data_IF_084007238476
#
_entry.id   IF_084007238476
#
_cell.length_a   1.000
_cell.length_b   1.000
_cell.length_c   1.000
_cell.angle_alpha   90.00
_cell.angle_beta   90.00
_cell.angle_gamma   90.00
#
_symmetry.space_group_name_H-M   'P 1'
#
loop_
_entity.id
_entity.type
_entity.pdbx_description
1 polymer ?
#
# COMPACT_ATOMS: atom_id res chain seq x y z
N UNK A 1 33.42 -52.87 -32.79
CA UNK A 1 33.86 -53.97 -32.17
C UNK A 1 35.15 -53.36 -31.34
N UNK A 2 34.83 -53.69 -29.56
CA UNK A 2 35.99 -54.76 -28.95
C UNK A 2 37.31 -54.29 -28.83
N UNK A 3 37.72 -54.40 -27.77
CA UNK A 3 38.93 -54.77 -27.00
C UNK A 3 40.25 -55.02 -27.17
N UNK A 4 41.17 -54.66 -26.41
CA UNK A 4 41.15 -53.88 -24.81
C UNK A 4 42.29 -54.38 -24.36
N UNK A 5 43.06 -53.24 -22.87
CA UNK A 5 44.03 -53.64 -22.27
C UNK A 5 45.10 -53.51 -22.97
N UNK A 6 46.79 -53.08 -22.36
CA UNK A 6 46.90 -53.05 -20.86
C UNK A 6 48.39 -51.95 -20.53
N UNK A 7 48.22 -51.80 -19.31
CA UNK A 7 49.43 -51.38 -18.48
C UNK A 7 50.85 -50.28 -19.05
N UNK A 8 51.18 -49.77 -17.98
CA UNK A 8 52.64 -49.41 -17.59
C UNK A 8 53.71 -48.86 -17.99
N UNK A 9 53.99 -47.67 -18.28
CA UNK A 9 54.69 -46.93 -17.16
C UNK A 9 56.47 -47.52 -17.64
N UNK A 10 57.25 -46.53 -16.90
CA UNK A 10 58.69 -46.30 -16.99
C UNK A 10 59.39 -45.71 -18.38
N UNK A 11 60.12 -44.55 -18.59
CA UNK A 11 61.45 -44.58 -18.11
C UNK A 11 62.16 -43.99 -19.36
N UNK A 12 63.12 -43.44 -19.39
CA UNK A 12 64.39 -43.35 -18.40
C UNK A 12 64.97 -41.64 -18.60
N UNK A 13 65.18 -41.89 -17.14
CA UNK A 13 65.96 -40.12 -16.51
C UNK A 13 67.73 -40.43 -16.42
N UNK A 14 68.28 -39.40 -17.11
CA UNK A 14 69.76 -39.72 -17.17
C UNK A 14 70.27 -38.87 -15.59
N UNK A 15 70.23 -39.43 -14.08
CA UNK A 15 71.48 -39.61 -13.86
C UNK A 15 72.64 -39.11 -12.54
N UNK A 16 73.07 -39.32 -11.71
CA UNK A 16 74.15 -38.95 -10.74
C UNK A 16 73.14 -37.96 -10.18
N UNK A 17 73.01 -38.65 -8.19
CA UNK A 17 73.32 -39.28 -7.73
C UNK A 17 74.71 -38.88 -7.19
N UNK A 18 74.77 -38.03 -5.50
CA UNK A 18 75.48 -38.77 -4.43
C UNK A 18 74.53 -38.48 -3.18
N UNK A 19 74.15 -38.88 -2.49
CA UNK A 19 74.89 -39.67 -1.04
C UNK A 19 75.19 -38.84 -0.21
N UNK A 20 74.64 -38.78 1.26
CA UNK A 20 74.24 -38.90 2.01
C UNK A 20 73.78 -38.06 3.00
N UNK A 21 73.24 -38.56 3.72
CA UNK A 21 72.23 -39.86 4.68
C UNK A 21 71.38 -38.82 5.60
N UNK A 22 70.81 -40.58 6.51
CA UNK A 22 70.16 -40.26 7.68
C UNK A 22 70.59 -39.55 8.84
N UNK A 23 69.39 -39.15 9.33
CA UNK A 23 67.77 -39.74 9.40
C UNK A 23 66.39 -38.42 10.54
N UNK A 24 65.96 -38.61 10.88
CA UNK A 24 64.72 -39.52 10.89
C UNK A 24 63.67 -38.94 11.56
N UNK A 25 62.57 -39.88 11.68
CA UNK A 25 61.28 -39.55 12.49
C UNK A 25 59.92 -38.86 12.48
N UNK A 26 59.11 -38.21 12.90
CA UNK A 26 57.85 -39.18 12.89
C UNK A 26 56.59 -38.45 12.73
N UNK A 27 55.55 -38.89 12.16
CA UNK A 27 53.86 -37.91 11.91
C UNK A 27 53.54 -37.63 13.76
N UNK A 28 54.06 -36.39 14.25
CA UNK A 28 52.77 -35.33 15.04
C UNK A 28 52.87 -33.63 14.90
N UNK A 29 52.29 -33.53 15.15
CA UNK A 29 51.95 -31.57 15.75
C UNK A 29 52.80 -30.86 15.35
N UNK A 30 52.22 -29.56 15.85
CA UNK A 30 52.44 -27.96 16.11
C UNK A 30 53.12 -27.27 14.12
N UNK A 31 52.26 -26.90 13.77
CA UNK A 31 51.78 -25.50 13.73
C UNK A 31 52.59 -24.21 14.18
N UNK A 32 53.45 -23.35 13.00
CA UNK A 32 53.84 -22.12 13.59
C UNK A 32 53.28 -21.27 12.49
N UNK A 33 53.11 -19.94 12.97
CA UNK A 33 52.36 -18.86 12.02
C UNK A 33 53.52 -17.91 11.20
N UNK A 34 52.98 -17.39 9.76
CA UNK A 34 53.58 -16.45 9.83
C UNK A 34 54.21 -16.36 8.23
N UNK A 35 53.74 -15.52 7.11
CA UNK A 35 52.47 -14.65 6.56
C UNK A 35 52.48 -13.66 5.98
N UNK A 36 51.77 -13.60 5.15
CA UNK A 36 52.05 -12.31 4.03
C UNK A 36 50.52 -13.01 3.07
N UNK A 37 49.07 -12.71 3.48
CA UNK A 37 47.89 -12.84 3.18
C UNK A 37 48.04 -11.36 2.48
N UNK A 38 47.89 -10.45 1.36
CA UNK A 38 47.50 -9.35 1.35
C UNK A 38 45.57 -9.50 0.78
N UNK A 39 44.89 -9.49 2.10
CA UNK A 39 43.25 -9.45 2.20
C UNK A 39 43.15 -7.87 1.95
N UNK A 40 43.46 -7.78 0.36
CA UNK A 40 42.37 -6.56 -0.53
C UNK A 40 40.76 -6.54 0.36
N UNK A 41 40.50 -5.89 1.23
CA UNK A 41 39.79 -5.69 2.01
C UNK A 41 38.71 -4.76 1.06
N UNK A 42 37.73 -5.87 0.33
CA UNK A 42 36.98 -4.80 -0.67
C UNK A 42 35.89 -4.16 0.92
N UNK A 43 35.79 -2.95 0.91
CA UNK A 43 35.23 -2.26 1.60
C UNK A 43 33.99 -2.09 0.50
N UNK A 44 32.44 -2.96 1.03
CA UNK A 44 31.70 -2.76 -0.12
C UNK A 44 31.34 -1.19 -0.34
N UNK A 45 31.73 -0.49 -1.49
CA UNK A 45 31.14 0.54 -2.15
C UNK A 45 29.70 0.80 -2.15
N UNK A 46 29.27 1.71 -1.14
CA UNK A 46 28.23 1.64 0.05
C UNK A 46 27.03 1.96 -1.01
N UNK A 47 26.26 0.54 -1.08
CA UNK A 47 25.07 0.77 -2.12
C UNK A 47 24.10 1.76 -1.28
N UNK A 48 24.12 2.97 -1.84
CA UNK A 48 23.26 4.29 -1.45
C UNK A 48 21.81 3.37 -1.71
N UNK A 49 21.18 2.69 -0.62
CA UNK A 49 19.93 2.27 -0.98
C UNK A 49 19.34 3.52 -0.83
N UNK A 50 18.43 3.27 -1.95
CA UNK A 50 17.25 4.60 -2.41
C UNK A 50 16.26 3.95 -1.75
N UNK A 51 15.88 4.38 -0.21
CA UNK A 51 15.37 4.45 1.10
C UNK A 51 13.95 4.98 0.47
N UNK A 52 12.96 4.45 0.17
CA UNK A 52 11.70 5.19 0.02
C UNK A 52 11.26 5.72 0.96
N UNK A 53 10.51 7.04 0.43
CA UNK A 53 10.01 8.34 1.78
C UNK A 53 8.81 7.05 2.86
N UNK A 54 8.58 6.29 2.27
CA UNK A 54 7.69 5.15 3.10
C UNK A 54 8.61 4.72 4.30
N UNK A 55 9.97 4.46 4.54
CA UNK A 55 10.83 3.99 5.19
C UNK A 55 11.31 5.05 6.29
N UNK A 56 10.52 6.56 6.45
CA UNK A 56 10.68 7.34 7.75
C UNK A 56 9.44 8.36 7.91
N UNK A 57 8.45 7.04 7.59
CA UNK A 57 7.21 7.26 8.46
C UNK A 57 6.26 6.57 8.93
N UNK A 58 6.87 7.04 10.30
CA UNK A 58 6.17 5.78 11.90
C UNK A 58 4.54 5.39 11.39
N UNK A 59 3.78 5.68 11.37
CA UNK A 59 2.55 5.51 10.73
C UNK A 59 2.50 4.16 9.86
N UNK A 60 3.17 4.12 8.79
CA UNK A 60 3.70 3.38 7.74
C UNK A 60 4.59 2.18 8.26
N UNK A 61 5.03 2.28 9.14
CA UNK A 61 5.98 1.24 9.71
C UNK A 61 5.54 0.59 10.51
N UNK A 62 4.58 1.17 11.32
CA UNK A 62 3.21 0.60 12.50
C UNK A 62 2.42 -0.04 11.54
N UNK A 63 1.81 0.09 10.31
CA UNK A 63 0.94 -1.16 9.26
C UNK A 63 2.03 -2.11 8.58
N UNK A 64 3.06 -2.15 8.89
CA UNK A 64 4.14 -3.17 8.53
C UNK A 64 4.58 -3.94 9.69
N UNK A 65 4.37 -3.93 10.51
CA UNK A 65 4.42 -4.43 11.77
C UNK A 65 6.20 -5.33 11.63
N UNK A 66 7.51 -4.64 11.11
CA UNK A 66 8.44 -4.86 10.77
C UNK A 66 8.49 -6.39 9.62
N UNK A 67 7.44 -5.99 8.51
CA UNK A 67 7.23 -7.00 7.43
C UNK A 67 8.17 -5.81 6.34
N UNK A 68 8.56 -6.75 5.24
CA UNK A 68 9.88 -6.41 4.32
C UNK A 68 8.45 -5.66 2.99
N UNK A 69 7.99 -4.93 2.99
CA UNK A 69 6.68 -4.57 1.63
C UNK A 69 7.85 -4.88 0.05
N UNK A 70 6.96 -5.20 -1.01
CA UNK A 70 6.88 -5.48 -1.90
C UNK A 70 6.91 -4.36 -2.75
N UNK A 71 7.59 -3.62 -3.42
CA UNK A 71 7.88 -2.64 -4.24
C UNK A 71 6.79 -2.66 -5.60
N UNK A 72 6.20 -3.38 -5.77
CA UNK A 72 6.01 -3.46 -7.21
C UNK A 72 4.28 -4.23 -6.71
N UNK A 73 3.32 -3.81 -7.67
CA UNK A 73 1.73 -4.62 -7.72
C UNK A 73 0.58 -3.40 -7.28
N UNK A 74 1.07 -2.86 -6.17
CA UNK A 74 0.37 -1.34 -5.69
C UNK A 74 0.85 -0.44 -6.51
N UNK A 75 -0.57 0.17 -7.47
CA UNK A 75 -0.82 1.65 -8.32
C UNK A 75 -1.02 2.70 -7.72
N UNK A 76 -0.69 3.42 -7.00
CA UNK A 76 -0.92 4.40 -6.51
C UNK A 76 -1.04 5.17 -7.85
N UNK A 77 -2.09 6.23 -8.16
CA UNK A 77 -1.76 7.46 -9.33
C UNK A 77 -2.73 8.19 -8.99
N UNK A 78 -1.98 9.39 -9.39
CA UNK A 78 -2.58 10.81 -8.30
C UNK A 78 -1.77 11.90 -9.82
N UNK A 79 -2.08 12.78 -9.61
CA UNK A 79 -1.76 14.04 -10.74
C UNK A 79 -0.52 14.50 -10.43
N UNK A 80 0.33 14.45 -11.19
CA UNK A 80 1.94 15.33 -10.63
C UNK A 80 2.04 16.68 -10.44
N UNK A 81 1.10 17.72 -10.74
CA UNK A 81 0.55 19.00 -9.80
C UNK A 81 -0.77 18.52 -9.56
N UNK A 82 -0.90 19.30 -8.66
CA UNK A 82 -2.48 19.61 -8.35
C UNK A 82 -2.09 21.46 -8.31
N UNK A 83 -3.53 21.88 -8.79
CA UNK A 83 -3.48 23.51 -8.54
C UNK A 83 -4.17 23.75 -7.20
N UNK A 84 -5.01 22.35 -6.86
CA UNK A 84 -5.92 23.00 -5.41
C UNK A 84 -5.70 21.71 -4.51
N UNK A 85 -4.76 21.67 -3.68
CA UNK A 85 -4.80 20.37 -2.56
C UNK A 85 -5.64 20.34 -1.58
N UNK A 86 -6.90 21.15 -1.43
CA UNK A 86 -8.25 20.96 -0.65
C UNK A 86 -8.61 19.66 -1.45
N UNK A 87 -8.78 19.09 -2.70
CA UNK A 87 -9.48 18.51 -3.44
C UNK A 87 -8.54 17.42 -4.57
N UNK A 88 -7.47 16.91 -4.25
CA UNK A 88 -6.56 16.31 -5.38
C UNK A 88 -7.01 14.37 -5.20
N UNK A 89 -7.70 14.63 -6.45
CA UNK A 89 -7.76 13.02 -7.34
C UNK A 89 -6.69 12.00 -7.16
N UNK A 90 -7.18 11.08 -6.16
CA UNK A 90 -6.36 9.63 -6.47
C UNK A 90 -6.93 8.72 -6.51
N UNK A 91 -6.39 7.36 -7.14
CA UNK A 91 -6.59 6.39 -7.50
C UNK A 91 -6.03 5.31 -6.87
N UNK A 92 -6.30 4.29 -6.71
CA UNK A 92 -5.76 3.37 -5.71
C UNK A 92 -5.95 1.62 -6.49
N UNK A 93 -4.94 1.01 -7.00
CA UNK A 93 -5.59 -0.20 -7.20
C UNK A 93 -4.30 -1.09 -7.27
N UNK A 94 -4.72 -2.74 -6.84
CA UNK A 94 -3.90 -3.60 -7.10
C UNK A 94 -4.27 -4.56 -8.40
N UNK A 95 -3.14 -5.16 -9.40
CA UNK A 95 -3.78 -6.04 -9.96
C UNK A 95 -3.25 -7.64 -9.68
N UNK A 96 -4.45 -8.07 -8.90
CA UNK A 96 -4.54 -8.96 -8.45
C UNK A 96 -6.13 -9.64 -8.39
N UNK A 97 -6.27 -11.02 -8.18
CA UNK A 97 -7.59 -11.63 -8.20
C UNK A 97 -8.15 -11.08 -6.77
N UNK A 98 -9.72 -11.27 -6.48
CA UNK A 98 -10.25 -10.89 -5.44
C UNK A 98 -10.99 -12.73 -5.14
N UNK A 99 -10.15 -13.66 -4.92
CA UNK A 99 -10.66 -15.07 -4.65
C UNK A 99 -10.27 -15.22 -3.19
N UNK A 100 -11.75 -16.52 -2.52
CA UNK A 100 -11.32 -17.22 -1.18
C UNK A 100 -9.86 -17.24 -0.96
N UNK A 101 -9.41 -17.05 0.43
CA UNK A 101 -8.27 -16.53 0.94
C UNK A 101 -6.77 -16.53 -0.34
N UNK A 102 -7.31 -15.56 -1.31
CA UNK A 102 -6.10 -15.09 -2.09
C UNK A 102 -6.69 -13.63 -2.49
N UNK A 103 -6.78 -12.81 -1.71
CA UNK A 103 -7.24 -10.87 -1.94
C UNK A 103 -6.52 -10.22 -1.50
N UNK A 104 -6.63 -9.19 -1.68
CA UNK A 104 -6.45 -7.63 -1.24
C UNK A 104 -7.70 -7.89 0.11
N UNK A 105 -6.74 -7.84 1.55
CA UNK A 105 -7.53 -7.07 2.39
C UNK A 105 -7.58 -6.12 2.94
N UNK A 106 -6.54 -4.79 3.06
CA UNK A 106 -6.62 -3.54 3.33
C UNK A 106 -6.06 -2.69 1.85
N UNK A 107 -6.10 -1.76 1.63
CA UNK A 107 -5.15 -0.31 1.40
C UNK A 107 -5.75 0.80 2.08
N UNK A 108 -4.26 0.80 2.65
CA UNK A 108 -3.99 2.11 3.58
C UNK A 108 -3.35 3.33 2.51
N UNK A 109 -3.38 4.23 2.92
CA UNK A 109 -3.26 5.64 2.21
C UNK A 109 -2.50 6.75 3.56
N UNK A 110 -1.86 6.74 3.46
CA UNK A 110 -0.60 8.36 3.90
C UNK A 110 -0.05 9.48 2.74
N UNK A 111 0.01 10.61 3.61
CA UNK A 111 0.42 12.00 3.29
C UNK A 111 0.89 12.15 4.19
N UNK A 112 2.40 11.88 4.73
CA UNK A 112 3.23 12.49 5.78
C UNK A 112 3.59 14.12 5.35
N UNK A 113 3.34 14.63 4.53
CA UNK A 113 3.51 16.44 4.63
C UNK A 113 2.34 16.92 5.27
N UNK A 114 1.17 16.09 5.68
CA UNK A 114 0.00 16.46 6.67
C UNK A 114 0.39 16.21 7.86
N UNK A 115 -0.22 17.02 8.81
CA UNK A 115 -0.49 16.96 10.59
C UNK A 115 -1.08 15.71 10.92
N UNK A 116 -1.57 15.24 10.19
CA UNK A 116 -1.88 13.63 10.29
C UNK A 116 -1.72 12.58 9.22
N UNK A 117 -0.75 12.52 9.09
CA UNK A 117 -0.56 11.35 7.97
C UNK A 117 -1.43 10.51 7.11
N UNK A 118 -2.10 9.60 8.10
CA UNK A 118 -3.46 8.74 7.60
C UNK A 118 -4.43 9.22 7.03
N UNK A 119 -4.61 9.11 5.76
CA UNK A 119 -5.87 9.76 5.22
C UNK A 119 -6.84 8.60 5.23
N UNK A 120 -6.85 7.58 4.79
CA UNK A 120 -7.81 6.37 4.81
C UNK A 120 -6.94 5.10 5.21
N UNK A 121 -7.97 3.69 5.45
CA UNK A 121 -7.69 2.39 5.16
C UNK A 121 -9.25 1.93 4.55
N UNK A 122 -8.92 1.66 3.02
CA UNK A 122 -9.90 0.88 2.79
C UNK A 122 -9.96 -0.87 2.74
N UNK A 123 -10.61 -1.28 3.29
CA UNK A 123 -11.15 -2.79 3.23
C UNK A 123 -12.15 -3.23 2.46
N UNK A 124 -11.39 -4.86 1.59
CA UNK A 124 -12.24 -5.52 0.74
C UNK A 124 -12.69 -6.87 1.14
N UNK A 125 -13.43 -7.48 0.35
CA UNK A 125 -13.69 -8.96 0.59
C UNK A 125 -13.77 -9.27 -0.76
N UNK A 126 -13.69 -10.67 -1.33
CA UNK A 126 -13.94 -11.75 -2.43
C UNK A 126 -14.89 -10.93 -3.30
N UNK A 127 -15.99 -10.60 -2.79
CA UNK A 127 -17.30 -9.62 -3.23
C UNK A 127 -16.96 -8.28 -3.49
N UNK A 128 -15.68 -7.79 -3.48
CA UNK A 128 -15.44 -6.48 -3.82
C UNK A 128 -15.16 -6.64 -5.30
N UNK A 129 -14.33 -7.92 -6.05
CA UNK A 129 -14.37 -8.50 -7.48
C UNK A 129 -13.00 -7.94 -7.72
N UNK A 130 -12.79 -6.56 -7.38
CA UNK A 130 -11.38 -5.40 -7.82
C UNK A 130 -10.88 -5.06 -6.40
N UNK A 131 -9.62 -5.16 -6.25
CA UNK A 131 -9.10 -3.74 -5.43
C UNK A 131 -9.06 -3.08 -5.91
N UNK A 132 -9.60 -1.91 -6.02
CA UNK A 132 -9.58 -0.55 -6.63
C UNK A 132 -10.29 0.75 -6.04
N UNK A 133 -10.22 1.79 -5.90
CA UNK A 133 -10.93 2.65 -4.98
C UNK A 133 -10.37 4.24 -5.90
N UNK A 134 -11.61 4.71 -6.34
CA UNK A 134 -11.12 6.28 -6.19
C UNK A 134 -11.35 7.17 -5.43
N UNK A 135 -11.12 8.08 -4.94
CA UNK A 135 -11.44 9.62 -4.05
C UNK A 135 -10.85 10.75 -4.28
N UNK A 136 -11.12 11.38 -3.44
CA UNK A 136 -10.13 12.87 -2.96
C UNK A 136 -9.70 13.60 -1.84
N UNK A 137 -8.72 13.49 -1.69
CA UNK A 137 -8.26 14.07 -0.53
C UNK A 137 -7.86 15.40 -0.10
N UNK A 138 -6.94 15.83 0.63
CA UNK A 138 -6.39 17.18 0.81
C UNK A 138 -4.82 16.72 1.51
N UNK A 139 -4.17 17.48 0.74
CA UNK A 139 -2.59 17.79 0.90
C UNK A 139 -2.07 18.91 1.15
N UNK A 140 -1.44 19.46 2.08
CA UNK A 140 -1.12 20.57 2.70
C UNK A 140 0.23 21.30 1.69
N UNK A 141 1.10 20.70 1.17
CA UNK A 141 1.77 20.49 0.61
C UNK A 141 2.40 19.63 -0.42
N UNK A 142 3.33 20.00 -1.01
CA UNK A 142 4.13 19.26 -2.19
C UNK A 142 4.90 18.47 -1.56
N UNK A 143 4.14 17.16 -1.79
CA UNK A 143 4.29 15.74 -0.79
C UNK A 143 4.50 14.01 -1.67
N UNK A 144 5.68 13.43 -1.15
CA UNK A 144 5.15 11.92 -1.62
C UNK A 144 3.99 10.89 -0.65
N UNK A 145 3.00 10.96 -1.42
CA UNK A 145 1.99 10.12 -0.90
C UNK A 145 2.38 8.32 -1.12
N UNK A 146 1.69 7.49 -0.24
CA UNK A 146 2.25 6.75 0.06
C UNK A 146 0.88 6.21 0.14
N UNK A 147 1.20 4.44 -0.75
CA UNK A 147 -0.09 3.52 0.06
C UNK A 147 0.33 2.07 0.17
N UNK A 148 0.01 1.48 1.08
CA UNK A 148 0.19 0.38 1.78
C UNK A 148 -1.19 -0.84 1.06
N UNK A 149 -0.89 -2.06 0.36
CA UNK A 149 -1.64 -2.74 -0.01
C UNK A 149 -0.87 -4.62 0.84
N UNK A 150 -2.51 -5.18 2.09
CA UNK A 150 -2.30 -5.88 2.70
C UNK A 150 -2.98 -6.49 2.14
N UNK A 151 -2.60 -8.05 1.95
CA UNK A 151 -2.85 -9.49 1.39
C UNK A 151 -3.38 -10.44 2.50
N UNK A 152 -4.03 -11.80 1.61
CA UNK A 152 -4.87 -12.37 2.90
C UNK A 152 -3.86 -13.33 3.17
N UNK A 153 -2.15 -13.70 2.56
CA UNK A 153 -1.45 -13.97 3.03
C UNK A 153 -0.33 -13.37 3.65
N UNK A 154 -0.78 -12.29 4.45
CA UNK A 154 0.04 -11.76 5.09
C UNK A 154 0.83 -10.57 4.36
N UNK A 155 1.22 -10.64 2.87
CA UNK A 155 1.98 -10.24 2.15
C UNK A 155 1.57 -8.55 2.36
N UNK A 156 2.34 -7.72 2.01
CA UNK A 156 2.33 -6.35 1.67
C UNK A 156 2.78 -5.72 0.85
N UNK A 157 2.12 -4.84 -0.45
CA UNK A 157 2.91 -4.09 -1.07
C UNK A 157 2.92 -3.25 -1.08
N UNK A 158 3.58 -1.99 -1.43
CA UNK A 158 3.97 -0.68 -1.27
C UNK A 158 3.95 -0.06 -2.49
N UNK A 159 3.61 1.73 -2.76
CA UNK A 159 3.57 2.18 -4.09
C UNK A 159 3.45 3.66 -3.18
N UNK A 160 4.44 4.03 -3.92
CA UNK A 160 4.53 5.94 -3.41
C UNK A 160 4.69 7.17 -4.91
N UNK A 161 4.00 7.75 -4.85
CA UNK A 161 4.30 9.40 -5.53
C UNK A 161 4.15 10.08 -5.12
N UNK A 162 4.98 11.15 -5.91
CA UNK A 162 4.97 12.74 -5.41
C UNK A 162 3.99 12.93 -6.52
N UNK A 163 3.38 14.40 -5.76
CA UNK A 163 2.44 14.95 -6.11
C UNK A 163 2.72 16.89 -5.77
N UNK A 164 3.25 17.55 -6.59
CA UNK A 164 3.37 19.08 -6.69
C UNK A 164 2.42 19.90 -6.10
N UNK A 165 1.53 20.36 -5.14
CA UNK A 165 0.87 21.06 -5.17
C UNK A 165 0.91 22.55 -4.97
N UNK A 166 0.08 23.82 -6.09
CA UNK A 166 0.57 25.13 -5.70
C UNK A 166 -0.49 25.71 -5.08
N UNK A 167 -1.36 25.66 -4.30
CA UNK A 167 -2.61 25.82 -3.80
C UNK A 167 -2.47 25.03 -2.53
N UNK A 168 -2.24 25.10 -1.02
CA UNK A 168 -2.61 24.53 -0.04
C UNK A 168 -3.76 23.77 0.30
N UNK A 169 -4.68 22.74 1.03
CA UNK A 169 -5.46 21.99 1.05
C UNK A 169 -5.72 22.91 2.36
N UNK A 170 -5.14 23.84 2.96
CA UNK A 170 -5.74 23.96 4.56
C UNK A 170 -6.83 25.13 4.56
N UNK A 171 -7.19 25.44 3.36
CA UNK A 171 -7.75 27.04 3.29
C UNK A 171 -8.97 26.49 2.53
N UNK A 172 -9.70 25.88 3.23
CA UNK A 172 -11.18 25.59 2.82
C UNK A 172 -12.04 26.76 3.34
N UNK A 173 -13.06 27.62 2.79
CA UNK A 173 -13.45 28.93 3.10
C UNK A 173 -14.82 27.94 3.83
N UNK A 174 -15.00 27.77 5.15
CA UNK A 174 -16.29 26.97 5.56
C UNK A 174 -17.08 28.24 5.52
N UNK A 175 -17.82 29.29 5.43
CA UNK A 175 -18.37 30.17 5.65
C UNK A 175 -19.92 29.87 4.25
N UNK A 176 -19.03 29.21 3.39
CA UNK A 176 -20.03 28.66 2.09
C UNK A 176 -20.48 27.23 2.35
N UNK A 177 -20.22 26.77 2.99
CA UNK A 177 -20.88 25.62 3.09
C UNK A 177 -22.09 25.02 2.90
N UNK A 178 -22.73 23.86 2.66
CA UNK A 178 -24.24 23.96 1.97
C UNK A 178 -24.47 22.81 3.49
N UNK A 179 -24.85 23.96 4.42
CA UNK A 179 -25.65 22.91 5.74
C UNK A 179 -27.03 22.43 5.50
N UNK A 180 -27.52 23.27 4.01
CA UNK A 180 -28.89 22.72 3.83
C UNK A 180 -29.06 21.41 3.59
N UNK A 181 -28.62 20.88 2.56
CA UNK A 181 -28.22 19.45 2.00
C UNK A 181 -27.40 18.69 2.76
N UNK A 182 -26.99 18.89 4.45
CA UNK A 182 -25.65 18.12 4.56
C UNK A 182 -25.93 16.84 5.29
N UNK A 183 -25.36 15.55 5.31
CA UNK A 183 -25.90 13.85 5.13
C UNK A 183 -26.72 13.71 4.43
N UNK A 184 -26.78 14.82 2.95
CA UNK A 184 -27.14 13.87 1.62
C UNK A 184 -26.44 12.97 0.84
N UNK A 185 -26.70 11.62 0.96
CA UNK A 185 -26.31 10.75 0.10
C UNK A 185 -26.59 10.43 -1.22
N UNK A 186 -25.69 10.09 -2.25
CA UNK A 186 -26.28 9.63 -3.47
C UNK A 186 -25.46 8.51 -3.81
N UNK A 187 -26.11 7.39 -4.40
CA UNK A 187 -25.35 6.31 -4.96
C UNK A 187 -25.51 6.28 -6.25
N UNK A 188 -24.60 5.68 -7.35
CA UNK A 188 -24.55 5.42 -8.48
C UNK A 188 -24.09 3.60 -8.54
N UNK A 189 -24.77 3.09 -9.11
CA UNK A 189 -24.24 1.52 -8.91
C UNK A 189 -25.03 0.60 -10.35
N UNK A 190 -24.85 -0.68 -10.67
CA UNK A 190 -24.82 -1.28 -12.43
C UNK A 190 -26.51 -1.38 -11.75
N UNK A 191 -27.60 -1.61 -12.99
CA UNK A 191 -28.99 -1.80 -12.69
C UNK A 191 -29.03 -3.25 -12.51
N UNK A 192 -28.37 -4.13 -13.20
CA UNK A 192 -28.12 -5.57 -14.06
C UNK A 192 -26.16 -5.84 -14.13
N UNK A 193 -25.91 -6.85 -13.65
CA UNK A 193 -24.61 -7.41 -13.55
C UNK A 193 -24.77 -9.01 -14.37
N UNK A 194 -24.28 -9.61 -15.19
CA UNK A 194 -23.99 -11.25 -15.34
C UNK A 194 -23.15 -11.53 -14.09
N UNK A 195 -23.26 -12.77 -13.23
CA UNK A 195 -22.65 -13.72 -12.52
C UNK A 195 -21.32 -13.49 -12.16
N UNK A 196 -20.75 -12.67 -11.56
CA UNK A 196 -19.44 -12.42 -11.21
C UNK A 196 -18.82 -11.47 -11.83
N UNK A 197 -19.77 -10.44 -12.63
CA UNK A 197 -19.46 -9.55 -13.55
C UNK A 197 -19.03 -8.50 -12.37
N UNK A 198 -17.67 -7.75 -12.76
CA UNK A 198 -17.93 -6.90 -12.08
C UNK A 198 -18.02 -5.52 -12.51
N UNK A 199 -18.99 -4.97 -11.41
CA UNK A 199 -19.50 -3.74 -11.68
C UNK A 199 -18.86 -2.15 -10.83
N UNK A 200 -18.65 -1.06 -11.43
CA UNK A 200 -18.27 0.17 -10.67
C UNK A 200 -19.15 0.79 -9.58
N UNK A 201 -19.32 1.01 -8.10
CA UNK A 201 -19.95 1.50 -7.44
C UNK A 201 -19.36 3.12 -6.73
N UNK A 202 -20.09 3.84 -7.08
CA UNK A 202 -20.01 5.13 -6.87
C UNK A 202 -20.69 5.97 -6.05
N UNK A 203 -20.33 6.06 -4.49
CA UNK A 203 -21.02 6.82 -3.77
C UNK A 203 -20.46 8.25 -3.37
N UNK A 204 -21.50 9.03 -3.05
CA UNK A 204 -21.05 10.53 -2.19
C UNK A 204 -22.13 11.54 -1.28
N UNK A 205 -21.20 11.70 -0.56
CA UNK A 205 -22.19 12.35 0.75
C UNK A 205 -21.48 13.98 0.67
N UNK A 206 -22.80 14.95 0.90
CA UNK A 206 -22.58 16.15 1.56
C UNK A 206 -22.19 15.81 2.73
N UNK A 207 -20.96 16.32 3.35
CA UNK A 207 -20.35 16.25 4.36
C UNK A 207 -18.84 17.52 4.76
N UNK A 208 -18.91 18.64 5.57
CA UNK A 208 -17.85 19.49 5.31
C UNK A 208 -16.30 18.78 5.78
N UNK A 209 -16.20 18.14 6.59
CA UNK A 209 -15.08 17.25 6.57
C UNK A 209 -14.06 17.98 7.44
N UNK A 210 -15.12 18.62 8.68
CA UNK A 210 -13.81 19.94 9.51
C UNK A 210 -12.76 19.05 10.22
N UNK A 211 -11.36 19.12 9.75
CA UNK A 211 -10.33 18.61 10.25
C UNK A 211 -10.34 18.61 11.52
N UNK A 212 -10.92 19.99 12.03
CA UNK A 212 -10.64 20.13 13.91
C UNK A 212 -9.13 21.40 13.95
N UNK A 213 -8.41 21.77 13.00
CA UNK A 213 -7.20 22.30 12.87
C UNK A 213 -7.17 24.16 12.47
N UNK A 214 -8.65 24.06 12.29
CA UNK A 214 -9.02 25.81 11.51
C UNK A 214 -9.15 26.66 12.41
N UNK A 215 -9.20 27.78 12.90
CA UNK A 215 -9.88 28.66 14.06
C UNK A 215 -10.94 29.64 12.79
N UNK A 216 -12.36 29.88 13.63
CA UNK A 216 -12.91 30.88 13.34
C UNK A 216 -12.41 32.19 13.30
N UNK A 217 -13.37 33.22 12.84
CA UNK A 217 -13.40 34.49 12.72
C UNK A 217 -12.76 35.43 14.18
N UNK A 218 -13.55 34.49 15.27
CA UNK A 218 -13.60 34.53 16.91
C UNK A 218 -11.88 34.51 17.39
N UNK A 219 -11.46 33.53 16.52
CA UNK A 219 -10.47 32.78 16.56
C UNK A 219 -10.05 31.55 17.91
N UNK A 220 -11.24 31.04 17.76
CA UNK A 220 -11.57 29.97 18.31
C UNK A 220 -11.58 28.99 17.63
N UNK A 221 -11.16 27.64 18.13
CA UNK A 221 -10.47 26.43 17.21
C UNK A 221 -12.37 25.79 16.77
N UNK A 222 -12.33 25.80 15.56
CA UNK A 222 -13.70 24.86 14.94
C UNK A 222 -13.44 23.56 15.49
N UNK A 223 -14.87 23.47 16.12
CA UNK A 223 -14.86 21.51 16.08
C UNK A 223 -14.42 20.78 14.64
N UNK A 224 -13.91 19.52 15.91
CA UNK A 224 -14.08 18.31 14.45
C UNK A 224 -14.97 17.53 14.15
N UNK A 225 -15.62 17.41 12.49
CA UNK A 225 -16.44 16.67 12.34
C UNK A 225 -16.07 15.96 11.04
N UNK A 226 -15.90 14.86 11.15
CA UNK A 226 -15.70 14.10 10.19
C UNK A 226 -16.72 12.64 9.63
N UNK A 227 -17.03 12.39 8.61
CA UNK A 227 -17.40 10.84 8.39
C UNK A 227 -16.17 10.16 8.64
N UNK A 228 -16.09 9.55 9.38
CA UNK A 228 -14.98 8.23 10.25
C UNK A 228 -14.88 6.99 9.61
N UNK A 229 -15.73 6.79 8.93
CA UNK A 229 -16.61 5.02 9.00
C UNK A 229 -17.55 5.59 7.46
N UNK A 230 -17.42 4.48 6.72
CA UNK A 230 -18.02 4.10 5.27
C UNK A 230 -18.41 2.35 5.52
N UNK A 231 -19.42 1.90 5.16
CA UNK A 231 -19.81 0.36 4.94
C UNK A 231 -20.62 0.19 3.51
N UNK A 232 -20.51 -0.77 2.90
CA UNK A 232 -20.70 -1.38 1.97
C UNK A 232 -21.36 -3.36 2.25
N UNK A 233 -23.11 -3.13 2.29
CA UNK A 233 -23.10 -4.27 2.32
C UNK A 233 -23.71 -5.15 1.25
N UNK A 234 -23.90 -6.38 0.71
CA UNK A 234 -24.90 -7.04 -0.17
C UNK A 234 -25.87 -7.68 0.56
N UNK A 235 -27.35 -7.56 0.41
CA UNK A 235 -27.95 -8.82 0.82
C UNK A 235 -27.25 -8.73 2.87
N UNK A 236 -26.87 -8.46 3.30
CA UNK A 236 -26.45 -7.99 4.52
C UNK A 236 -25.14 -8.45 4.64
N UNK A 237 -24.64 -8.84 3.74
CA UNK A 237 -23.33 -9.51 3.51
C UNK A 237 -21.98 -8.57 3.08
N UNK A 238 -20.84 -8.30 3.94
CA UNK A 238 -19.80 -7.31 3.64
C UNK A 238 -19.04 -7.31 2.33
N UNK A 239 -19.30 -6.30 1.72
CA UNK A 239 -18.38 -5.92 0.31
C UNK A 239 -17.38 -5.25 0.55
N UNK A 240 -17.45 -4.28 1.22
CA UNK A 240 -16.30 -3.45 1.24
C UNK A 240 -16.57 -2.71 2.58
N UNK A 241 -15.45 -1.90 3.14
CA UNK A 241 -15.66 -0.81 3.87
C UNK A 241 -14.63 0.23 3.95
N UNK A 242 -14.72 1.60 4.68
CA UNK A 242 -13.57 2.32 4.80
C UNK A 242 -13.52 3.15 6.42
N UNK A 243 -12.14 3.14 6.65
CA UNK A 243 -12.15 4.23 8.01
C UNK A 243 -11.39 5.45 7.28
N UNK A 244 -12.18 6.83 8.17
CA UNK A 244 -11.70 8.00 7.27
C UNK A 244 -11.08 8.60 7.85
N UNK A 245 -9.71 9.34 7.85
CA UNK A 245 -9.20 10.49 8.53
C UNK A 245 -9.60 12.23 8.08
N UNK A 246 -8.82 13.19 9.15
CA UNK A 246 -9.12 14.29 8.81
C UNK A 246 -8.28 14.75 7.52
N UNK A 247 -7.71 14.15 6.39
CA UNK A 247 -7.10 14.19 5.35
C UNK A 247 -7.73 13.72 3.99
N UNK A 248 -8.96 13.57 3.89
CA UNK A 248 -10.32 13.23 2.98
C UNK A 248 -10.83 14.64 2.96
N UNK A 249 -11.22 14.89 1.95
CA UNK A 249 -11.76 16.02 0.93
C UNK A 249 -13.06 16.63 1.36
N UNK A 250 -13.47 17.37 1.31
CA UNK A 250 -15.21 17.68 1.50
C UNK A 250 -15.80 17.36 0.67
N UNK A 251 -16.98 16.84 0.86
CA UNK A 251 -17.94 16.25 0.15
C UNK A 251 -17.25 14.66 0.01
N UNK A 252 -16.92 13.79 0.77
CA UNK A 252 -16.75 12.61 0.36
C UNK A 252 -16.94 11.71 -0.93
N UNK A 253 -16.73 11.45 -1.73
CA UNK A 253 -16.63 10.51 -2.08
C UNK A 253 -15.89 8.98 -2.42
N UNK A 254 -16.88 7.69 -2.73
CA UNK A 254 -15.87 6.46 -2.56
C UNK A 254 -16.33 5.75 -3.88
N UNK A 255 -15.73 5.77 -4.99
CA UNK A 255 -15.33 5.18 -5.93
C UNK A 255 -15.21 3.89 -5.38
N UNK A 256 -15.85 2.45 -5.80
CA UNK A 256 -15.18 1.22 -5.31
C UNK A 256 -15.99 -0.25 -6.67
N UNK A 257 -15.66 -0.88 -6.28
CA UNK A 257 -16.00 -2.36 -7.20
C UNK A 257 -16.77 -3.46 -6.45
N UNK A 258 -17.42 -4.34 -7.05
CA UNK A 258 -18.63 -5.10 -6.55
C UNK A 258 -18.60 -6.42 -7.80
N UNK A 259 -18.56 -7.37 -7.13
CA UNK A 259 -18.42 -8.72 -8.05
C UNK A 259 -19.58 -9.42 -7.41
N UNK A 260 -21.09 -9.40 -7.63
CA UNK A 260 -21.73 -9.94 -6.97
C UNK A 260 -22.41 -11.72 -7.66
N UNK A 261 -22.99 -12.58 -6.71
CA UNK A 261 -23.44 -14.00 -7.31
C UNK A 261 -24.45 -14.31 -7.60
N UNK A 262 -25.36 -13.26 -7.01
CA UNK A 262 -27.01 -13.04 -7.05
C UNK A 262 -27.44 -11.70 -6.85
N UNK A 263 -28.54 -10.99 -7.61
CA UNK A 263 -29.27 -9.95 -7.27
C UNK A 263 -29.33 -9.82 -5.50
N UNK A 264 -29.59 -8.44 -5.44
CA UNK A 264 -29.49 -7.88 -4.04
C UNK A 264 -29.98 -6.88 -3.67
N UNK A 265 -30.17 -6.12 -2.45
CA UNK A 265 -30.05 -4.59 -2.42
C UNK A 265 -28.20 -4.64 -1.86
N UNK A 266 -27.83 -3.78 -2.32
CA UNK A 266 -26.56 -2.79 -1.52
C UNK A 266 -27.52 -1.73 -1.14
N UNK A 267 -26.86 -2.01 0.65
CA UNK A 267 -26.78 -1.10 1.41
C UNK A 267 -25.87 -0.73 1.55
N UNK A 268 -25.73 1.23 1.64
CA UNK A 268 -24.37 1.72 1.82
C UNK A 268 -24.46 2.76 3.24
N UNK A 269 -23.38 3.05 4.34
CA UNK A 269 -23.71 3.63 5.22
C UNK A 269 -22.40 4.70 5.41
N UNK A 270 -22.65 5.52 5.05
CA UNK A 270 -21.98 7.14 5.83
C UNK A 270 -22.21 6.97 7.51
N UNK A 271 -20.65 7.04 8.51
CA UNK A 271 -21.44 7.43 10.06
C UNK A 271 -20.01 8.53 10.28
N UNK A 272 -20.42 9.61 11.26
CA UNK A 272 -19.52 10.78 11.66
C UNK A 272 -19.21 10.31 12.92
N UNK A 273 -18.24 10.93 13.17
CA UNK A 273 -17.48 11.12 14.95
C UNK A 273 -18.31 11.57 15.68
N UNK A 274 -19.09 12.13 15.31
CA UNK A 274 -20.36 12.70 16.51
C UNK A 274 -21.44 11.47 16.90
N UNK A 275 -21.41 10.17 15.68
CA UNK A 275 -22.56 8.86 15.67
C UNK A 275 -23.53 9.48 14.67
N UNK A 276 -23.84 10.81 14.23
CA UNK A 276 -24.78 10.54 12.99
C UNK A 276 -24.37 10.24 12.00
N UNK A 277 -25.55 9.37 10.91
CA UNK A 277 -24.76 8.77 10.04
C UNK A 277 -26.22 8.66 8.74
N UNK A 278 -25.53 8.46 7.65
CA UNK A 278 -26.53 8.67 6.44
C UNK A 278 -26.26 7.19 5.62
N UNK A 279 -27.75 6.63 5.18
CA UNK A 279 -27.88 5.69 4.50
C UNK A 279 -28.30 6.03 3.10
N UNK A 280 -27.68 5.07 2.40
CA UNK A 280 -28.48 5.21 0.44
C UNK A 280 -28.50 3.89 -0.03
N UNK A 281 -29.04 3.18 -0.78
CA UNK A 281 -29.51 2.22 -1.32
C UNK A 281 -29.52 1.99 -2.76
N UNK A 282 -28.73 0.79 -3.46
CA UNK A 282 -29.31 0.32 -4.72
C UNK A 282 -29.57 -1.06 -4.83
N UNK A 283 -30.62 -1.53 -5.88
CA UNK A 283 -30.80 -2.46 -6.23
C UNK A 283 -30.33 -3.49 -7.24
N UNK A 284 -29.76 -4.26 -7.23
CA UNK A 284 -28.87 -5.11 -8.52
C UNK A 284 -29.67 -6.09 -8.83
N UNK A 285 -29.94 -6.37 -9.84
CA UNK A 285 -29.99 -7.68 -10.67
C UNK A 285 -28.94 -8.37 -11.11
N UNK A 286 -28.90 -9.80 -10.91
CA UNK A 286 -28.21 -10.96 -11.96
C UNK A 286 -28.81 -11.38 -12.86
N UNK A 287 -28.40 -11.84 -13.36
CA UNK A 287 -28.86 -12.41 -15.13
C UNK A 287 -27.97 -13.55 -15.67
#
# INVERSE_FOLDING_TARGET
>A
MRRSLYYIEAMTMKANIMTNSTAGLSRRSALVLGGAAAVFSLSPLGAVANTGTWQRVDEVLAVLDGADPIAQGMVLDLPLVSENGASVQVNLSVDRPMADGEFVESIHLFAPGNPYPEIATYHFTPLSGRPAVETRIRLNETQTVIALAKLSSGAVLVGEQEVRVTTSGCLTDADTYDTANEFQTRVRAPEVLATGDIGEVLTIINHPQESGLRTDASGDMVPMRLIERFEATLNGEPVFSADLNRSVATNPYIKFHIAPQAGGTLELIWTEDTGESAQASAEISVS
#
